data_IF_224040070553
#
_entry.id   IF_224040070553
#
_cell.length_a   1.000
_cell.length_b   1.000
_cell.length_c   1.000
_cell.angle_alpha   90.00
_cell.angle_beta   90.00
_cell.angle_gamma   90.00
#
_symmetry.space_group_name_H-M   'P 1'
#
loop_
_entity.id
_entity.type
_entity.pdbx_description
1 polymer ?
#
# COMPACT_ATOMS: atom_id res chain seq x y z
N UNK A 1 9.08 -15.59 16.06
CA UNK A 1 9.80 -14.47 15.44
C UNK A 1 9.00 -14.40 13.92
N UNK A 2 8.42 -13.47 13.91
CA UNK A 2 7.43 -13.31 13.77
C UNK A 2 7.16 -13.01 12.06
N UNK A 3 6.61 -13.49 11.12
CA UNK A 3 6.15 -13.61 9.89
C UNK A 3 5.53 -12.04 9.52
N UNK A 4 5.26 -11.35 10.62
CA UNK A 4 4.10 -10.14 10.74
C UNK A 4 5.30 -8.90 10.04
N UNK A 5 6.31 -9.16 10.11
CA UNK A 5 6.98 -8.11 10.03
C UNK A 5 7.60 -7.62 8.41
N UNK A 6 7.38 -8.81 7.89
CA UNK A 6 7.57 -8.28 6.20
C UNK A 6 6.83 -7.73 5.24
N UNK A 7 5.36 -7.96 5.86
CA UNK A 7 4.36 -7.17 5.18
C UNK A 7 4.59 -5.66 5.72
N UNK A 8 4.50 -5.55 7.02
CA UNK A 8 4.57 -4.10 7.27
C UNK A 8 5.68 -3.04 7.01
N UNK A 9 6.87 -3.88 7.29
CA UNK A 9 8.06 -3.19 6.57
C UNK A 9 7.73 -3.07 4.86
N UNK A 10 7.04 -3.72 4.32
CA UNK A 10 7.20 -3.74 2.65
C UNK A 10 6.09 -2.50 2.48
N UNK A 11 5.15 -2.45 3.50
CA UNK A 11 4.24 -1.52 3.24
C UNK A 11 4.33 -0.05 3.57
N UNK A 12 5.04 0.03 4.76
CA UNK A 12 5.71 0.76 5.40
C UNK A 12 7.16 2.11 4.69
N UNK A 13 8.37 0.87 3.85
CA UNK A 13 8.54 1.09 2.33
C UNK A 13 7.98 2.24 1.82
N UNK A 14 7.35 1.39 0.76
CA UNK A 14 6.23 1.58 -0.05
C UNK A 14 5.79 2.98 0.18
N UNK A 15 4.98 3.20 1.24
CA UNK A 15 4.55 4.56 1.28
C UNK A 15 5.33 5.38 1.70
N UNK A 16 6.36 5.30 2.09
CA UNK A 16 7.42 6.09 2.22
C UNK A 16 8.11 6.76 1.39
N UNK A 17 8.74 6.16 0.62
CA UNK A 17 8.90 6.37 -0.85
C UNK A 17 8.03 7.10 -1.77
N UNK A 18 6.89 6.47 -1.86
CA UNK A 18 5.79 7.54 -2.37
C UNK A 18 5.46 8.59 -1.71
N UNK A 19 5.12 9.20 -0.51
CA UNK A 19 5.02 9.95 0.08
C UNK A 19 6.53 10.87 -0.16
N UNK A 20 7.59 10.22 -0.42
CA UNK A 20 8.84 11.63 -0.87
C UNK A 20 8.84 11.91 -1.94
N UNK A 21 8.23 10.91 -3.34
CA UNK A 21 8.43 11.11 -4.43
C UNK A 21 7.08 11.52 -4.87
N UNK A 22 5.93 11.74 -4.55
CA UNK A 22 4.66 12.40 -4.60
C UNK A 22 4.34 13.15 -3.95
N UNK A 23 4.65 13.32 -2.54
CA UNK A 23 3.97 14.15 -1.72
C UNK A 23 2.86 13.09 -0.78
N UNK A 24 2.60 13.48 0.69
CA UNK A 24 1.48 13.37 1.17
C UNK A 24 0.71 13.29 1.01
N UNK A 25 -0.53 12.21 1.46
CA UNK A 25 -0.45 11.41 2.34
C UNK A 25 -0.87 9.95 1.77
N UNK A 26 0.11 9.08 1.71
CA UNK A 26 -0.18 7.70 0.82
C UNK A 26 -0.62 6.67 2.05
N UNK A 27 -1.27 5.91 1.22
CA UNK A 27 -1.84 4.92 2.18
C UNK A 27 -1.51 3.62 1.52
N UNK A 28 -0.71 2.88 2.64
CA UNK A 28 -0.21 0.98 1.10
C UNK A 28 -1.02 -0.49 2.62
N UNK A 29 -1.50 -1.04 2.00
CA UNK A 29 -1.58 -2.37 2.25
C UNK A 29 -1.64 -3.10 1.84
N UNK A 30 -0.70 -4.91 2.58
CA UNK A 30 -0.02 -5.52 1.74
C UNK A 30 -0.13 -7.03 2.38
N UNK A 31 -0.77 -7.97 2.24
CA UNK A 31 -1.77 -8.81 2.62
C UNK A 31 -2.00 -10.30 1.64
N UNK A 32 -2.42 -11.22 2.05
CA UNK A 32 -2.62 -12.35 1.46
C UNK A 32 -4.36 -12.64 0.97
N UNK A 33 -4.96 -12.30 2.18
CA UNK A 33 -6.80 -11.98 2.28
C UNK A 33 -7.19 -10.70 2.65
N UNK A 34 -7.43 -9.43 2.21
CA UNK A 34 -8.17 -8.54 2.15
C UNK A 34 -9.19 -8.10 0.72
N UNK A 35 -9.80 -7.10 1.17
CA UNK A 35 -11.00 -6.68 0.60
C UNK A 35 -11.15 -5.03 1.08
N UNK A 36 -11.48 -4.06 0.41
CA UNK A 36 -11.50 -2.67 0.37
C UNK A 36 -11.99 -1.68 -0.20
N UNK A 37 -12.95 -1.11 0.13
CA UNK A 37 -13.62 -0.07 -0.38
C UNK A 37 -12.97 1.76 0.41
N UNK A 38 -12.63 2.19 -0.74
CA UNK A 38 -11.78 3.48 -0.77
C UNK A 38 -12.22 4.37 -1.06
N UNK A 39 -12.07 5.75 -0.54
CA UNK A 39 -12.05 7.19 -1.48
C UNK A 39 -10.39 7.38 -1.79
N UNK A 40 -10.30 7.32 -3.05
CA UNK A 40 -8.76 8.04 -3.21
C UNK A 40 -8.86 9.26 -4.05
N UNK A 41 -7.30 9.59 -4.33
CA UNK A 41 -7.64 11.04 -5.70
C UNK A 41 -7.39 10.40 -7.01
N UNK A 42 -7.71 11.18 -7.60
CA UNK A 42 -8.08 10.18 -9.03
C UNK A 42 -6.67 10.37 -9.71
N UNK A 43 -6.33 9.43 -10.37
CA UNK A 43 -5.04 7.96 -10.82
C UNK A 43 -4.14 8.27 -10.15
N UNK A 44 -4.76 8.21 -8.55
CA UNK A 44 -3.21 8.06 -7.43
C UNK A 44 -3.93 6.93 -7.10
N UNK A 45 -3.81 5.91 -7.58
CA UNK A 45 -4.84 4.16 -7.02
C UNK A 45 -3.80 3.05 -7.60
N UNK A 46 -3.37 1.87 -7.19
CA UNK A 46 -2.82 1.02 -7.65
C UNK A 46 -3.27 -0.20 -7.00
N UNK A 47 -3.54 -1.10 -7.80
CA UNK A 47 -3.83 -2.69 -6.72
C UNK A 47 -3.62 -3.56 -7.96
N UNK A 48 -2.40 -4.45 -7.24
CA UNK A 48 -2.06 -6.05 -7.89
C UNK A 48 -1.47 -6.55 -6.95
N UNK A 49 -1.13 -7.78 -7.28
CA UNK A 49 -0.58 -9.37 -6.73
C UNK A 49 1.04 -9.59 -7.42
N UNK A 50 1.72 -9.84 -6.38
CA UNK A 50 3.08 -10.72 -6.38
C UNK A 50 2.95 -12.13 -5.86
N UNK A 51 2.41 -12.92 -6.78
CA UNK A 51 2.21 -14.36 -6.44
C UNK A 51 0.61 -13.93 -5.83
N UNK A 52 0.92 -14.51 -4.55
CA UNK A 52 -0.24 -14.30 -3.59
C UNK A 52 -0.70 -13.37 -2.89
N UNK A 53 0.53 -12.47 -3.04
CA UNK A 53 0.72 -10.68 -2.20
C UNK A 53 -0.46 -9.99 -2.55
N UNK A 54 -1.32 -9.51 -2.43
CA UNK A 54 -1.81 -7.90 -2.64
C UNK A 54 -1.28 -7.51 -2.21
N UNK A 55 -1.26 -5.89 -3.08
CA UNK A 55 -0.33 -5.07 -2.77
C UNK A 55 -1.36 -3.86 -3.29
N UNK A 56 -2.34 -2.54 -2.31
CA UNK A 56 -3.16 -2.01 -2.32
C UNK A 56 -2.12 -0.62 -2.22
N UNK A 57 -2.09 0.46 -2.80
CA UNK A 57 -1.69 1.74 -2.43
C UNK A 57 -2.44 3.05 -3.43
N UNK A 58 -2.98 3.79 -2.04
CA UNK A 58 -3.48 4.77 -3.02
C UNK A 58 -3.45 6.08 -2.07
N UNK A 59 -3.26 7.37 -2.81
CA UNK A 59 -3.57 8.52 -1.68
C UNK A 59 -4.78 9.33 -1.59
N UNK A 60 -4.90 10.00 -0.78
CA UNK A 60 -6.33 10.78 -0.10
C UNK A 60 -5.93 12.40 -0.32
N UNK A 61 -6.62 12.99 -0.06
CA UNK A 61 -6.47 14.35 -0.45
C UNK A 61 -6.01 15.00 1.07
#
# INVERSE_FOLDING_TARGET
MDKHNLEKDIASDLKEQFETEYGPTWHCMVGRHFSSYVTHEKACYCYFYIGQMGVMLFKTP
#
